data_IF_440642650502
#
_entry.id   IF_440642650502
#
_cell.length_a   1.000
_cell.length_b   1.000
_cell.length_c   1.000
_cell.angle_alpha   90.00
_cell.angle_beta   90.00
_cell.angle_gamma   90.00
#
_symmetry.space_group_name_H-M   'P 1'
#
loop_
_entity.id
_entity.type
_entity.pdbx_description
1 polymer ?
#
# COMPACT_ATOMS: atom_id res chain seq x y z
N UNK A 1 64.10 -4.37 11.22
CA UNK A 1 65.07 -3.85 12.11
C UNK A 1 64.68 -2.39 12.16
N UNK A 2 64.50 -1.36 12.93
CA UNK A 2 65.00 -0.16 12.69
C UNK A 2 63.65 0.89 12.28
N UNK A 3 62.96 1.11 13.40
CA UNK A 3 61.86 2.45 13.41
C UNK A 3 62.70 3.78 13.63
N UNK A 4 62.29 4.71 12.45
CA UNK A 4 62.55 6.33 13.00
C UNK A 4 61.27 6.86 11.84
N UNK A 5 60.76 8.03 13.24
CA UNK A 5 59.60 8.89 13.48
C UNK A 5 59.73 10.00 12.16
N UNK A 6 59.23 10.74 12.00
CA UNK A 6 58.37 12.15 11.82
C UNK A 6 57.13 12.82 12.23
N UNK A 7 56.66 12.78 13.01
CA UNK A 7 55.49 13.81 13.10
C UNK A 7 55.92 15.17 12.40
N UNK A 8 55.27 15.82 11.92
CA UNK A 8 54.41 17.51 12.09
C UNK A 8 53.16 17.53 11.61
N UNK A 9 52.10 17.75 12.68
CA UNK A 9 51.38 18.41 13.19
C UNK A 9 50.89 19.59 11.70
N UNK A 10 48.70 19.54 11.75
CA UNK A 10 48.21 20.19 12.11
C UNK A 10 48.53 21.71 11.12
N UNK A 11 47.57 21.83 10.10
CA UNK A 11 46.88 23.27 10.47
C UNK A 11 45.34 22.80 9.33
N UNK A 12 44.25 23.40 10.74
CA UNK A 12 42.88 23.46 9.96
C UNK A 12 42.53 24.21 8.56
N UNK A 13 42.10 23.72 7.93
CA UNK A 13 41.08 25.19 7.17
C UNK A 13 39.70 24.17 6.97
N UNK A 14 38.75 24.43 8.39
CA UNK A 14 37.48 25.26 8.19
C UNK A 14 36.90 26.34 7.30
N UNK A 15 36.88 25.75 5.91
CA UNK A 15 35.63 26.52 5.02
C UNK A 15 34.95 26.52 5.14
N UNK A 16 34.65 27.63 6.56
CA UNK A 16 33.22 28.04 6.84
C UNK A 16 32.26 28.89 5.26
N UNK A 17 31.22 28.03 5.02
CA UNK A 17 30.23 28.84 4.40
C UNK A 17 29.20 29.48 5.23
N UNK A 18 29.38 30.41 5.02
CA UNK A 18 28.18 31.59 5.56
C UNK A 18 26.95 31.21 5.43
N UNK A 19 26.18 30.92 6.28
CA UNK A 19 24.84 30.78 6.57
C UNK A 19 24.12 31.63 5.90
N UNK A 20 23.70 31.68 4.89
CA UNK A 20 22.91 32.85 4.15
C UNK A 20 21.33 32.99 5.26
N UNK A 21 21.47 33.89 5.33
CA UNK A 21 20.12 34.22 6.10
C UNK A 21 18.88 34.54 4.70
N UNK A 22 17.82 33.79 5.43
CA UNK A 22 16.27 33.71 5.09
C UNK A 22 15.92 35.12 5.41
N UNK A 23 15.79 36.30 4.87
CA UNK A 23 15.10 37.14 4.78
C UNK A 23 13.07 36.63 5.65
N UNK A 24 13.27 36.98 6.31
CA UNK A 24 11.55 37.01 6.76
C UNK A 24 10.80 38.36 5.90
N UNK A 25 9.96 38.17 4.98
CA UNK A 25 9.40 39.38 4.97
C UNK A 25 8.09 39.59 5.67
N UNK A 26 7.90 41.02 6.73
CA UNK A 26 6.71 41.23 6.96
C UNK A 26 5.17 40.68 6.81
N UNK A 27 4.71 40.17 8.00
CA UNK A 27 3.05 40.17 8.31
C UNK A 27 3.30 41.16 8.57
N UNK A 28 2.20 41.96 7.18
CA UNK A 28 0.45 42.50 7.46
C UNK A 28 0.12 42.66 5.80
N UNK A 29 -1.25 42.62 6.06
CA UNK A 29 -2.42 43.02 5.19
C UNK A 29 -2.41 42.01 3.90
N UNK A 30 -3.07 40.94 3.88
CA UNK A 30 -4.28 39.99 3.24
C UNK A 30 -5.29 39.53 3.74
N UNK A 31 -6.24 40.12 3.84
CA UNK A 31 -7.67 39.30 4.03
C UNK A 31 -8.14 38.57 2.97
N UNK A 32 -8.09 37.15 3.57
CA UNK A 32 -8.82 35.90 2.71
C UNK A 32 -10.46 36.51 2.07
N UNK A 33 -11.04 36.80 1.32
CA UNK A 33 -12.32 36.77 1.25
C UNK A 33 -12.62 35.10 0.67
N UNK A 34 -12.75 34.12 1.58
CA UNK A 34 -13.34 32.99 0.83
C UNK A 34 -14.45 32.84 1.69
N UNK A 35 -15.55 32.91 0.41
CA UNK A 35 -16.78 32.55 0.29
C UNK A 35 -17.13 31.14 0.89
N UNK A 36 -17.36 30.22 2.18
CA UNK A 36 -17.79 29.14 2.08
C UNK A 36 -19.14 28.78 1.15
N UNK A 37 -18.54 28.06 -0.16
CA UNK A 37 -20.21 27.84 -0.83
C UNK A 37 -19.84 26.43 0.13
N UNK A 38 -21.26 26.51 0.88
CA UNK A 38 -21.47 24.98 1.06
C UNK A 38 -22.52 24.46 -0.09
N UNK A 39 -21.16 22.75 -0.59
CA UNK A 39 -21.88 22.70 -0.97
C UNK A 39 -23.82 21.94 -0.60
N UNK A 40 -24.24 21.78 -1.23
CA UNK A 40 -25.57 21.35 -1.09
C UNK A 40 -25.65 19.39 -1.72
N UNK A 41 -26.06 18.69 -0.25
CA UNK A 41 -26.41 17.64 0.07
C UNK A 41 -27.26 17.19 -0.96
N UNK A 42 -27.39 16.83 -1.97
CA UNK A 42 -28.41 16.19 -2.75
C UNK A 42 -28.56 14.59 -2.11
N UNK A 43 -29.66 14.63 -1.45
CA UNK A 43 -30.16 13.80 -0.98
C UNK A 43 -30.81 12.86 -2.22
N UNK A 44 -30.16 11.43 -2.03
CA UNK A 44 -31.15 10.30 -2.94
C UNK A 44 -30.79 9.21 -1.85
N UNK A 45 -31.53 9.21 -0.13
CA UNK A 45 -31.16 7.93 0.12
C UNK A 45 -32.88 7.54 -0.14
N UNK A 46 -32.57 6.32 -1.28
CA UNK A 46 -33.70 5.71 -1.28
C UNK A 46 -34.27 5.00 0.11
N UNK A 47 -35.36 4.88 0.36
CA UNK A 47 -35.90 4.81 1.85
C UNK A 47 -36.59 3.18 1.36
N UNK A 48 -35.47 2.29 2.11
CA UNK A 48 -36.28 1.15 1.77
C UNK A 48 -37.42 0.83 3.21
N UNK A 49 -38.58 0.99 2.74
CA UNK A 49 -39.33 0.95 3.56
C UNK A 49 -39.97 -0.72 3.80
N UNK A 50 -38.83 -0.83 5.07
CA UNK A 50 -38.93 -2.36 6.21
C UNK A 50 -40.17 -2.30 6.68
N UNK A 51 -41.49 -2.69 5.94
CA UNK A 51 -42.66 -3.43 6.82
C UNK A 51 -42.78 -4.00 7.59
N UNK A 52 -42.89 -3.81 8.81
CA UNK A 52 -42.53 -4.64 10.06
C UNK A 52 -44.07 -4.77 10.20
N UNK A 53 -44.60 -5.58 10.27
CA UNK A 53 -46.01 -6.37 10.90
C UNK A 53 -45.37 -6.50 12.60
N UNK A 54 -46.74 -6.37 13.05
CA UNK A 54 -46.25 -6.35 14.54
C UNK A 54 -46.96 -7.96 15.67
N UNK A 55 -46.36 -8.47 16.78
CA UNK A 55 -46.58 -8.89 17.45
C UNK A 55 -45.65 -10.77 17.70
N UNK A 56 -45.38 -11.11 18.65
CA UNK A 56 -45.67 -10.95 19.98
C UNK A 56 -44.42 -10.73 21.12
N UNK A 57 -44.90 -10.08 21.92
CA UNK A 57 -44.20 -10.02 23.50
C UNK A 57 -43.59 -10.69 24.07
N UNK A 58 -42.45 -10.69 25.10
CA UNK A 58 -42.22 -11.71 26.81
C UNK A 58 -40.76 -12.62 26.15
N UNK A 59 -40.14 -12.48 26.86
CA UNK A 59 -39.40 -12.20 28.38
C UNK A 59 -37.72 -11.58 28.53
N UNK A 60 -38.09 -11.01 29.30
CA UNK A 60 -37.00 -10.30 30.03
C UNK A 60 -36.24 -10.72 30.89
N UNK A 61 -34.98 -10.25 30.61
CA UNK A 61 -33.56 -9.88 32.11
C UNK A 61 -32.75 -11.48 32.09
N UNK A 62 -31.36 -11.69 31.49
CA UNK A 62 -30.33 -11.48 32.55
C UNK A 62 -28.96 -11.75 31.43
N UNK A 63 -27.97 -10.32 32.12
CA UNK A 63 -26.64 -10.61 32.11
C UNK A 63 -25.46 -11.55 31.21
N UNK A 64 -24.76 -10.33 30.59
CA UNK A 64 -23.64 -10.09 29.83
C UNK A 64 -22.57 -11.51 29.85
N UNK A 65 -22.21 -12.55 28.81
CA UNK A 65 -21.26 -12.78 28.96
C UNK A 65 -20.75 -11.98 27.15
N UNK A 66 -19.61 -11.70 26.99
CA UNK A 66 -19.10 -11.45 25.69
C UNK A 66 -18.41 -12.77 24.99
N UNK A 67 -18.96 -13.00 24.32
CA UNK A 67 -18.82 -14.08 23.16
C UNK A 67 -19.89 -13.96 22.23
N UNK A 68 -18.60 -12.94 21.40
CA UNK A 68 -19.04 -12.83 19.70
C UNK A 68 -17.92 -14.09 19.08
N UNK A 69 -17.99 -14.71 19.40
CA UNK A 69 -17.63 -15.57 18.47
C UNK A 69 -17.63 -15.40 16.81
N UNK A 70 -16.73 -14.68 15.85
CA UNK A 70 -16.60 -13.88 14.75
C UNK A 70 -16.51 -15.53 13.94
N UNK A 71 -17.32 -16.60 14.22
CA UNK A 71 -17.96 -17.35 12.80
C UNK A 71 -18.44 -16.27 11.60
N UNK A 72 -17.45 -16.19 11.04
CA UNK A 72 -17.71 -15.71 9.70
C UNK A 72 -17.70 -16.85 8.61
N UNK A 73 -18.81 -18.12 8.91
CA UNK A 73 -19.16 -18.78 7.71
C UNK A 73 -20.10 -18.10 6.98
N UNK A 74 -19.83 -17.45 5.85
CA UNK A 74 -20.19 -17.50 4.73
C UNK A 74 -19.60 -16.91 4.13
N UNK A 75 -19.84 -17.76 2.55
CA UNK A 75 -19.11 -17.63 1.53
C UNK A 75 -19.41 -16.26 0.98
N UNK A 76 -18.43 -15.10 0.56
CA UNK A 76 -18.48 -14.11 -0.10
C UNK A 76 -18.13 -14.33 -1.29
N UNK A 77 -19.34 -14.76 -2.14
CA UNK A 77 -20.21 -14.23 -3.67
C UNK A 77 -19.32 -12.73 -3.71
N UNK A 78 -18.17 -13.21 -3.90
CA UNK A 78 -18.12 -11.32 -4.59
C UNK A 78 -19.37 -11.14 -5.71
N UNK A 79 -19.93 -9.74 -5.55
CA UNK A 79 -20.70 -9.68 -7.01
C UNK A 79 -19.46 -8.72 -7.77
N UNK A 80 -19.42 -9.53 -8.70
CA UNK A 80 -18.71 -9.20 -10.04
C UNK A 80 -19.62 -8.67 -10.70
N UNK A 81 -19.93 -7.16 -10.68
CA UNK A 81 -20.40 -6.08 -11.65
C UNK A 81 -19.70 -6.36 -12.53
N UNK A 82 -20.04 -7.01 -14.15
CA UNK A 82 -19.26 -7.60 -15.58
C UNK A 82 -18.47 -5.65 -15.57
N UNK A 83 -17.34 -5.82 -15.41
CA UNK A 83 -16.39 -4.62 -15.52
C UNK A 83 -16.55 -4.84 -17.00
N UNK A 84 -16.28 -3.87 -17.99
CA UNK A 84 -15.72 -3.31 -19.79
C UNK A 84 -14.89 -4.54 -19.57
N UNK A 85 -14.76 -5.37 -20.87
CA UNK A 85 -13.74 -6.43 -21.19
C UNK A 85 -12.21 -5.46 -20.65
N UNK A 86 -11.39 -5.58 -20.35
CA UNK A 86 -9.94 -4.88 -19.86
C UNK A 86 -9.38 -5.08 -20.84
N UNK A 87 -8.19 -3.96 -20.66
CA UNK A 87 -7.29 -4.20 -21.84
C UNK A 87 -6.13 -4.65 -21.35
N UNK A 88 -5.47 -5.92 -22.46
CA UNK A 88 -4.89 -6.84 -21.92
C UNK A 88 -3.37 -6.25 -21.45
N UNK A 89 -2.26 -6.82 -20.38
CA UNK A 89 -1.93 -6.56 -20.11
C UNK A 89 -0.24 -6.48 -21.28
N UNK A 90 0.19 -5.19 -21.46
CA UNK A 90 1.35 -5.42 -22.44
C UNK A 90 2.46 -4.94 -21.56
N UNK A 91 3.75 -5.33 -22.53
CA UNK A 91 5.50 -4.92 -21.89
C UNK A 91 5.40 -3.39 -21.52
N UNK A 92 5.83 -3.03 -20.44
CA UNK A 92 6.21 -1.75 -20.33
C UNK A 92 4.30 -1.00 -19.76
N UNK A 93 3.16 -1.53 -19.64
CA UNK A 93 2.54 -1.34 -18.79
C UNK A 93 2.53 -1.05 -17.56
N UNK A 94 1.81 0.56 -17.06
CA UNK A 94 1.95 0.68 -15.54
C UNK A 94 0.94 0.65 -15.13
N UNK A 95 0.61 -0.07 -13.75
CA UNK A 95 -0.69 -0.61 -13.50
C UNK A 95 -1.13 -0.17 -11.50
N UNK A 96 -2.22 0.04 -11.25
CA UNK A 96 -2.50 -0.02 -9.84
C UNK A 96 -2.94 -1.19 -9.45
N UNK A 97 -2.61 -1.22 -8.40
CA UNK A 97 -3.00 -2.74 -7.64
C UNK A 97 -3.40 -2.53 -6.06
N UNK A 98 -5.02 -2.95 -5.97
CA UNK A 98 -6.04 -2.31 -5.55
C UNK A 98 -6.44 -3.56 -4.68
N UNK A 99 -5.88 -3.59 -3.74
CA UNK A 99 -6.68 -4.64 -2.42
C UNK A 99 -8.10 -4.61 -2.16
N UNK A 100 -8.15 -6.27 -2.40
CA UNK A 100 -9.67 -6.28 -2.33
C UNK A 100 -10.41 -6.40 -1.04
N UNK A 101 -9.56 -6.55 0.36
CA UNK A 101 -9.78 -6.58 1.50
C UNK A 101 -10.34 -5.14 1.80
N UNK A 102 -8.83 -4.16 2.22
CA UNK A 102 -8.56 -3.34 2.79
C UNK A 102 -9.22 -2.07 2.05
N UNK A 103 -9.79 -1.97 0.52
CA UNK A 103 -10.06 -1.38 -0.26
C UNK A 103 -9.05 0.06 -0.53
N UNK A 104 -7.51 -0.57 -1.24
CA UNK A 104 -6.71 0.34 -0.86
C UNK A 104 -5.57 0.21 -2.00
N UNK A 105 -5.08 1.04 -2.30
CA UNK A 105 -3.66 0.95 -3.36
C UNK A 105 -2.53 0.38 -3.02
N UNK A 106 -2.00 -0.15 -3.77
CA UNK A 106 -0.32 -0.33 -3.23
C UNK A 106 0.39 0.59 -3.50
N UNK A 107 0.72 1.35 -2.37
CA UNK A 107 1.32 2.32 -2.78
C UNK A 107 3.16 2.23 -2.26
N UNK A 108 4.26 2.78 -2.47
CA UNK A 108 5.77 3.23 -1.89
C UNK A 108 6.12 4.38 -2.56
N UNK A 109 6.81 5.12 -1.49
CA UNK A 109 7.39 6.56 -1.60
C UNK A 109 8.84 6.76 -1.07
N UNK A 110 9.35 7.37 -0.86
CA UNK A 110 11.03 7.69 -0.78
C UNK A 110 10.80 7.78 1.24
N UNK A 111 9.98 7.73 1.84
CA UNK A 111 10.63 7.41 3.42
C UNK A 111 10.83 6.09 3.12
N UNK A 112 11.74 5.59 4.69
CA UNK A 112 12.67 4.49 4.88
C UNK A 112 12.33 3.62 6.25
N UNK A 113 12.08 2.20 5.99
CA UNK A 113 12.20 1.75 7.02
C UNK A 113 13.20 2.42 8.11
N UNK A 114 12.76 2.19 9.95
CA UNK A 114 13.55 2.55 10.50
C UNK A 114 14.87 1.97 10.61
N UNK A 115 14.32 0.57 10.54
CA UNK A 115 15.70 -0.39 10.69
C UNK A 115 16.59 -1.37 9.66
N UNK A 116 16.27 -0.79 8.04
CA UNK A 116 16.49 -1.27 7.04
C UNK A 116 16.40 -0.08 6.35
N UNK A 117 17.61 -0.23 4.90
CA UNK A 117 17.70 1.36 4.00
C UNK A 117 16.50 1.11 2.61
N UNK A 118 15.23 0.07 2.93
CA UNK A 118 14.42 0.21 2.39
C UNK A 118 13.54 1.13 2.15
N UNK A 119 13.12 1.49 1.19
CA UNK A 119 11.51 2.40 1.27
C UNK A 119 10.42 1.47 2.03
N UNK A 120 9.30 2.09 2.67
CA UNK A 120 8.38 2.20 3.02
C UNK A 120 7.25 1.10 1.62
N UNK A 121 6.95 0.47 2.08
CA UNK A 121 5.66 -0.24 1.37
C UNK A 121 4.24 -0.35 2.35
N UNK A 122 3.14 0.30 1.44
CA UNK A 122 2.06 0.64 2.14
C UNK A 122 0.90 0.35 1.62
N UNK A 123 -0.34 0.49 1.83
CA UNK A 123 -1.73 1.19 1.43
C UNK A 123 -2.48 2.38 1.31
N UNK A 124 -2.70 3.03 0.67
CA UNK A 124 -3.40 4.39 0.74
C UNK A 124 -4.77 4.41 -0.19
N UNK A 125 -5.68 4.82 1.00
CA UNK A 125 -6.99 5.52 0.31
C UNK A 125 -6.71 6.24 -0.53
N UNK A 126 -6.21 6.84 -0.78
CA UNK A 126 -6.15 7.69 -2.11
C UNK A 126 -5.62 7.77 -3.89
N UNK A 127 -6.57 6.79 -4.45
CA UNK A 127 -5.99 6.82 -5.52
C UNK A 127 -6.22 7.79 -6.46
N UNK A 128 -4.85 8.30 -6.74
CA UNK A 128 -4.24 9.41 -7.93
C UNK A 128 -2.78 9.69 -7.46
N UNK A 129 -2.64 9.32 -6.22
CA UNK A 129 -1.00 9.28 -6.29
C UNK A 129 0.04 8.76 -7.40
N UNK A 130 1.03 9.72 -7.90
CA UNK A 130 1.92 8.69 -8.88
C UNK A 130 2.61 8.35 -8.90
N UNK A 131 3.09 7.73 -6.80
CA UNK A 131 3.58 6.62 -6.41
C UNK A 131 2.25 5.47 -6.05
N UNK A 132 1.51 5.11 -6.91
CA UNK A 132 0.23 4.71 -6.48
C UNK A 132 0.62 3.37 -8.44
N UNK A 133 1.49 3.60 -8.84
CA UNK A 133 1.90 3.31 -10.31
C UNK A 133 3.21 2.33 -9.77
N UNK A 134 2.51 0.86 -10.23
CA UNK A 134 3.49 -0.13 -10.31
C UNK A 134 3.65 -0.89 -11.74
N UNK A 135 4.64 -1.23 -12.00
CA UNK A 135 5.24 -1.77 -13.29
C UNK A 135 5.66 -3.10 -13.18
N UNK A 136 4.92 -3.63 -14.05
CA UNK A 136 5.41 -5.77 -13.72
C UNK A 136 6.28 -6.03 -15.02
N UNK A 137 7.53 -6.32 -14.90
CA UNK A 137 8.60 -6.46 -15.69
C UNK A 137 9.00 -7.88 -15.96
N UNK A 138 8.85 -8.51 -17.06
CA UNK A 138 9.64 -9.92 -17.72
C UNK A 138 11.05 -9.56 -17.51
N UNK A 139 11.90 -10.40 -17.00
CA UNK A 139 13.12 -10.83 -17.74
C UNK A 139 13.70 -12.17 -17.47
N UNK A 140 13.94 -12.77 -18.58
CA UNK A 140 14.64 -14.23 -18.32
C UNK A 140 13.55 -15.47 -17.81
N UNK A 141 11.91 -15.10 -18.40
CA UNK A 141 11.04 -15.74 -17.93
C UNK A 141 10.35 -16.01 -15.89
N UNK A 142 11.23 -14.46 -15.42
CA UNK A 142 11.08 -14.32 -14.52
C UNK A 142 10.62 -12.75 -13.99
N UNK A 143 9.52 -12.94 -13.70
CA UNK A 143 8.80 -11.58 -12.72
C UNK A 143 9.15 -10.59 -11.88
N UNK A 144 9.31 -9.16 -12.26
CA UNK A 144 10.07 -8.57 -10.79
C UNK A 144 8.56 -7.12 -10.90
N UNK A 145 8.08 -7.13 -9.86
CA UNK A 145 7.76 -5.82 -9.56
C UNK A 145 8.46 -4.44 -9.22
N UNK A 146 8.55 -3.26 -10.23
CA UNK A 146 8.88 -2.14 -10.11
C UNK A 146 7.93 -0.79 -10.04
N UNK A 147 8.58 -0.16 -9.12
CA UNK A 147 8.24 1.32 -8.62
C UNK A 147 8.87 2.23 -9.38
N UNK A 148 7.74 2.84 -10.47
CA UNK A 148 9.01 4.07 -10.98
C UNK A 148 9.23 5.09 -10.33
N UNK A 149 8.62 5.66 -9.97
CA UNK A 149 9.11 6.90 -8.85
C UNK A 149 10.21 7.06 -8.32
N UNK A 150 10.08 5.54 -7.42
CA UNK A 150 11.49 5.71 -6.55
C UNK A 150 12.22 4.62 -6.82
N UNK A 151 12.25 4.41 -8.71
CA UNK A 151 13.36 3.76 -9.26
C UNK A 151 13.51 2.08 -8.01
N UNK A 152 12.74 1.78 -7.66
CA UNK A 152 13.03 0.64 -6.57
C UNK A 152 12.63 -0.79 -7.35
N UNK A 153 12.61 -1.87 -6.82
CA UNK A 153 11.88 -3.26 -6.96
C UNK A 153 11.32 -3.43 -5.97
N UNK A 154 10.03 -3.85 -5.74
CA UNK A 154 9.26 -4.94 -4.43
C UNK A 154 10.31 -5.84 -3.71
N UNK A 155 10.28 -5.82 -2.69
CA UNK A 155 11.33 -6.69 -2.42
C UNK A 155 10.81 -7.16 -0.89
N UNK A 156 10.93 -8.80 -0.78
CA UNK A 156 10.65 -9.29 0.74
C UNK A 156 11.88 -9.14 1.51
N UNK A 157 11.89 -8.37 2.51
CA UNK A 157 12.70 -8.29 3.33
C UNK A 157 13.11 -9.24 4.35
N UNK A 158 12.93 -9.29 5.82
CA UNK A 158 13.10 -9.77 6.86
C UNK A 158 11.75 -11.03 7.17
N UNK A 159 12.10 -12.32 7.36
CA UNK A 159 10.97 -13.46 7.81
C UNK A 159 10.99 -13.85 8.76
N UNK A 160 9.88 -13.72 9.67
CA UNK A 160 9.90 -14.10 10.83
C UNK A 160 8.72 -14.95 11.53
N UNK A 161 8.42 -16.49 11.61
CA UNK A 161 7.09 -16.89 11.70
C UNK A 161 6.20 -16.77 10.82
N UNK A 162 6.74 -17.17 9.24
CA UNK A 162 5.90 -17.47 8.27
C UNK A 162 4.95 -16.12 8.14
N UNK A 163 5.91 -14.91 8.74
CA UNK A 163 5.03 -13.66 7.90
C UNK A 163 6.70 -12.72 7.57
N UNK A 164 6.56 -11.83 6.72
CA UNK A 164 7.84 -10.95 6.16
C UNK A 164 7.19 -10.06 5.85
N UNK A 165 8.77 -8.62 6.29
CA UNK A 165 8.06 -7.33 6.01
C UNK A 165 8.91 -6.62 4.62
N UNK A 166 8.00 -6.20 3.90
CA UNK A 166 8.08 -5.69 2.33
C UNK A 166 8.72 -4.43 2.54
N UNK A 167 9.11 -4.20 1.64
CA UNK A 167 10.05 -2.98 1.27
C UNK A 167 10.01 -2.65 -0.25
N UNK A 168 11.04 -1.68 -0.78
CA UNK A 168 11.23 -1.05 -1.91
C UNK A 168 12.85 -0.72 -1.70
N UNK A 169 13.41 -1.68 -2.88
CA UNK A 169 15.41 -1.96 -2.83
C UNK A 169 15.66 -1.11 -4.24
N UNK A 170 16.89 -0.35 -4.46
CA UNK A 170 17.01 -0.41 -5.53
C UNK A 170 17.79 -1.21 -5.98
N UNK A 171 18.27 -1.47 -7.72
CA UNK A 171 19.07 -2.56 -7.76
C UNK A 171 19.18 -3.87 -7.23
N UNK A 172 18.03 -4.37 -6.29
CA UNK A 172 18.00 -5.31 -5.77
C UNK A 172 16.82 -6.04 -6.01
N UNK A 173 16.56 -7.53 -6.78
CA UNK A 173 15.47 -7.45 -7.55
C UNK A 173 14.70 -9.28 -6.75
N UNK A 174 13.31 -9.13 -5.75
CA UNK A 174 13.13 -10.17 -6.45
C UNK A 174 12.48 -10.74 -7.12
N UNK A 175 11.90 -12.66 -7.06
CA UNK A 175 11.52 -13.16 -8.37
C UNK A 175 9.84 -13.05 -7.56
N UNK A 176 8.71 -12.68 -8.10
CA UNK A 176 7.62 -12.49 -8.21
C UNK A 176 6.54 -13.82 -9.00
N UNK A 177 5.92 -14.44 -8.45
CA UNK A 177 4.59 -15.26 -9.09
C UNK A 177 3.44 -14.95 -9.22
N UNK A 178 2.91 -14.16 -10.12
CA UNK A 178 1.84 -13.74 -10.36
C UNK A 178 0.30 -14.83 -10.71
N UNK A 179 0.01 -15.30 -10.00
CA UNK A 179 -1.41 -15.79 -9.65
C UNK A 179 -2.80 -15.50 -10.03
N UNK A 180 -3.41 -15.96 -11.00
CA UNK A 180 -4.47 -15.34 -11.24
C UNK A 180 -5.28 -16.32 -12.32
N UNK A 181 -6.71 -16.10 -12.47
CA UNK A 181 -8.06 -17.45 -12.89
C UNK A 181 -7.61 -17.02 -14.39
N UNK A 182 -7.58 -16.22 -14.91
CA UNK A 182 -7.29 -15.66 -15.97
C UNK A 182 -5.96 -16.14 -16.61
N UNK A 183 -6.28 -16.37 -18.31
CA UNK A 183 -5.19 -17.23 -18.55
C UNK A 183 -4.30 -15.92 -18.97
N UNK A 184 -4.68 -14.88 -19.21
CA UNK A 184 -3.87 -13.92 -19.69
C UNK A 184 -4.24 -12.55 -18.40
N UNK A 185 -2.96 -11.62 -18.32
CA UNK A 185 -3.57 -10.56 -16.98
C UNK A 185 -3.91 -9.47 -18.20
N UNK A 186 -5.05 -9.33 -17.25
CA UNK A 186 -5.55 -7.98 -17.92
C UNK A 186 -6.33 -7.03 -16.78
N UNK A 187 -6.53 -5.66 -17.44
CA UNK A 187 -7.16 -4.95 -16.64
C UNK A 187 -8.50 -5.83 -16.06
N UNK A 188 -8.49 -5.15 -14.53
CA UNK A 188 -9.29 -5.78 -13.81
C UNK A 188 -9.35 -7.08 -13.27
N UNK A 189 -8.47 -8.27 -13.77
CA UNK A 189 -7.66 -9.25 -13.33
C UNK A 189 -7.39 -9.35 -11.43
N UNK A 190 -7.83 -10.13 -10.77
CA UNK A 190 -8.00 -10.16 -9.82
C UNK A 190 -6.39 -11.44 -9.64
N UNK A 191 -5.97 -11.01 -9.03
CA UNK A 191 -4.48 -11.76 -8.84
C UNK A 191 -3.94 -11.71 -7.46
N UNK A 192 -2.83 -12.47 -7.48
CA UNK A 192 -2.10 -12.57 -6.11
C UNK A 192 -0.66 -12.66 -6.46
N UNK A 193 0.42 -12.01 -5.53
CA UNK A 193 1.37 -12.01 -5.93
C UNK A 193 2.08 -13.11 -4.80
N UNK A 194 3.17 -14.17 -5.02
CA UNK A 194 3.42 -15.09 -4.40
C UNK A 194 5.27 -14.74 -4.59
N UNK A 195 5.93 -14.41 -3.40
CA UNK A 195 7.38 -14.32 -3.24
C UNK A 195 7.79 -15.77 -4.21
N UNK A 196 8.68 -15.47 -4.97
CA UNK A 196 9.37 -17.30 -5.22
C UNK A 196 10.04 -17.85 -4.34
N UNK A 197 10.99 -17.31 -3.83
CA UNK A 197 12.07 -17.60 -2.81
C UNK A 197 11.59 -18.14 -1.13
N UNK A 198 10.37 -17.44 -1.01
CA UNK A 198 10.29 -18.01 0.14
C UNK A 198 8.41 -18.71 -0.15
N UNK A 199 7.64 -18.60 -0.64
CA UNK A 199 6.59 -19.20 -1.13
C UNK A 199 5.61 -17.98 -0.39
N UNK A 200 5.57 -17.31 0.26
CA UNK A 200 4.60 -15.98 0.67
C UNK A 200 4.07 -15.17 -0.57
N UNK A 201 3.11 -15.16 0.21
CA UNK A 201 2.16 -13.75 -0.41
C UNK A 201 2.18 -12.58 0.21
N UNK A 202 2.12 -11.57 -1.04
CA UNK A 202 1.78 -10.02 -0.76
C UNK A 202 0.61 -9.90 -0.03
N UNK A 203 0.29 -9.50 0.94
CA UNK A 203 -0.92 -9.28 1.54
C UNK A 203 -0.94 -7.75 2.31
N UNK A 204 -1.99 -7.25 2.52
CA UNK A 204 -2.27 -6.30 3.64
C UNK A 204 -2.86 -7.16 5.41
N UNK A 205 -2.16 -6.04 6.46
CA UNK A 205 -2.70 -6.26 7.28
C UNK A 205 -3.37 -5.15 7.60
N UNK A 206 -4.56 -5.78 8.57
CA UNK A 206 -5.02 -4.51 9.06
C UNK A 206 -5.32 -3.24 9.55
N UNK A 207 -3.67 -3.56 10.47
CA UNK A 207 -3.13 -2.37 11.17
C UNK A 207 -2.64 -1.14 10.35
N UNK A 208 -2.45 -0.07 11.06
CA UNK A 208 -1.76 1.21 10.42
C UNK A 208 -0.67 1.07 10.63
N UNK A 209 0.38 2.04 9.17
CA UNK A 209 1.51 1.86 9.27
C UNK A 209 1.11 3.38 10.35
N UNK A 210 2.95 3.70 9.92
CA UNK A 210 3.41 4.81 10.91
C UNK A 210 2.80 6.42 10.16
N UNK A 211 2.03 5.79 9.11
CA UNK A 211 1.96 7.17 8.32
C UNK A 211 0.52 7.35 8.50
N UNK A 212 -0.34 8.03 9.23
CA UNK A 212 -1.81 8.22 8.77
C UNK A 212 -2.73 7.59 7.46
N UNK A 213 -3.33 6.80 8.11
CA UNK A 213 -4.42 6.81 6.91
C UNK A 213 -3.51 5.39 5.63
N UNK A 214 -2.61 5.12 6.56
CA UNK A 214 -1.56 4.07 5.15
C UNK A 214 -1.84 2.92 5.97
N UNK A 215 -1.95 1.35 5.37
CA UNK A 215 -1.53 0.11 6.10
C UNK A 215 -0.50 -0.32 5.84
N UNK A 216 -0.22 -1.43 6.68
CA UNK A 216 1.03 -2.12 6.31
C UNK A 216 1.02 -3.12 5.62
N UNK A 217 1.90 -3.52 4.76
CA UNK A 217 2.33 -4.50 3.59
C UNK A 217 2.85 -5.41 4.10
N UNK A 218 3.03 -6.84 3.83
CA UNK A 218 3.64 -7.65 4.22
C UNK A 218 3.62 -8.89 3.39
N UNK A 219 4.18 -10.23 3.61
CA UNK A 219 4.25 -11.53 2.73
C UNK A 219 3.73 -12.06 4.50
N UNK A 220 2.74 -13.31 3.63
CA UNK A 220 1.91 -14.21 4.88
C UNK A 220 2.42 -15.60 3.92
N UNK A 221 2.42 -16.99 4.54
CA UNK A 221 1.92 -18.14 4.16
C UNK A 221 0.52 -18.62 3.77
N UNK A 222 -0.54 -17.72 4.50
CA UNK A 222 -1.98 -18.32 4.79
C UNK A 222 -2.23 -17.61 3.10
N UNK A 223 -3.15 -18.25 2.20
CA UNK A 223 -4.27 -17.46 1.19
C UNK A 223 -5.25 -17.06 1.67
N UNK A 224 -5.02 -15.59 2.43
CA UNK A 224 -5.93 -14.67 3.17
C UNK A 224 -6.98 -14.04 1.61
N UNK A 225 -8.05 -13.52 1.74
CA UNK A 225 -8.81 -13.09 1.31
C UNK A 225 -7.86 -11.30 1.18
N UNK A 226 -6.48 -10.79 2.35
CA UNK A 226 -5.96 -9.81 2.24
C UNK A 226 -5.16 -10.12 1.14
N UNK A 227 -4.78 -10.88 0.29
CA UNK A 227 -3.48 -11.21 -0.26
C UNK A 227 -4.31 -11.15 -2.10
N UNK A 228 -5.43 -10.40 -2.07
CA UNK A 228 -6.38 -10.51 -3.55
C UNK A 228 -5.75 -8.83 -3.87
N UNK A 229 -5.37 -8.40 -4.84
CA UNK A 229 -5.28 -7.76 -5.13
C UNK A 229 -6.27 -7.29 -7.09
N UNK A 230 -6.80 -6.63 -6.94
CA UNK A 230 -7.21 -5.76 -8.44
C UNK A 230 -6.09 -4.85 -9.16
N UNK A 231 -5.81 -5.79 -10.77
CA UNK A 231 -5.59 -4.36 -11.53
C UNK A 231 -6.28 -3.23 -11.88
N UNK A 232 -6.55 -2.19 -11.25
CA UNK A 232 -7.58 -1.03 -11.58
C UNK A 232 -7.80 -0.35 -12.67
N UNK A 233 -6.26 -0.02 -12.72
CA UNK A 233 -6.34 1.12 -14.03
C UNK A 233 -4.41 0.25 -14.57
N UNK A 234 -4.54 0.44 -15.78
CA UNK A 234 -3.80 0.52 -16.53
C UNK A 234 -2.73 1.18 -17.75
N UNK A 235 -1.97 1.58 -17.77
CA UNK A 235 -1.81 2.47 -18.60
C UNK A 235 0.05 2.25 -19.68
#
# INVERSE_FOLDING_TARGET
>A
MGNCFKEYNYRSSLSDCSRKEIFEPDLNDQKPCHKRIKSRLLSQVENIIIKEDPEIEQDQYASDELNSQFQIEHSSTINFTRLPQGIKMEKHHQIKLFNLHTQRYLHSHAIKHEHNKSNEVSTCNNCNYEYDWWQIIWINNKTYIYHPITQCYLKCLQIVNDIGEVGCLQNDMDEWEILGDDEEIKQYSIIKLKHLCTGLYLHTQPYQSKIENQHIVSVCKSEVANALWRITDMQ
#
